data_IF_950715627341
#
_entry.id   IF_950715627341
#
_cell.length_a   1.000
_cell.length_b   1.000
_cell.length_c   1.000
_cell.angle_alpha   90.00
_cell.angle_beta   90.00
_cell.angle_gamma   90.00
#
_symmetry.space_group_name_H-M   'P 1'
#
loop_
_entity.id
_entity.type
_entity.pdbx_description
1 polymer ?
#
# COMPACT_ATOMS: atom_id res chain seq x y z
N UNK A 1 21.30 10.48 -18.21
CA UNK A 1 20.57 9.04 -18.55
C UNK A 1 20.05 9.95 -20.11
N UNK A 2 21.06 9.70 -21.29
CA UNK A 2 20.48 9.66 -22.60
C UNK A 2 19.48 9.42 -23.20
N UNK A 3 18.18 10.15 -23.00
CA UNK A 3 17.11 9.71 -23.55
C UNK A 3 16.77 9.62 -25.21
N UNK A 4 17.66 9.77 -26.02
CA UNK A 4 17.52 10.18 -27.54
C UNK A 4 18.44 9.05 -28.23
N UNK A 5 19.25 7.81 -27.79
CA UNK A 5 19.83 7.02 -28.63
C UNK A 5 19.70 6.24 -28.87
N UNK A 6 18.51 5.31 -28.42
CA UNK A 6 18.23 4.10 -29.01
C UNK A 6 16.33 3.77 -28.65
N UNK A 7 15.73 3.05 -29.83
CA UNK A 7 14.63 3.03 -29.79
C UNK A 7 14.00 2.30 -28.65
N UNK A 8 12.88 2.45 -27.95
CA UNK A 8 12.58 1.58 -26.87
C UNK A 8 11.69 0.40 -27.17
N UNK A 9 12.38 -0.36 -26.18
CA UNK A 9 12.12 -1.80 -26.31
C UNK A 9 10.89 -2.32 -26.16
N UNK A 10 9.74 -3.11 -26.94
CA UNK A 10 8.25 -2.85 -26.52
C UNK A 10 8.52 -4.59 -25.61
N UNK A 11 7.69 -4.03 -24.08
CA UNK A 11 7.55 -5.35 -23.71
C UNK A 11 5.87 -5.86 -24.18
N UNK A 12 5.85 -7.28 -24.66
CA UNK A 12 5.00 -7.80 -25.31
C UNK A 12 4.05 -8.81 -24.41
N UNK A 13 3.22 -8.93 -24.22
CA UNK A 13 2.14 -10.28 -23.44
C UNK A 13 0.81 -9.95 -23.16
N UNK A 14 0.26 -8.22 -22.94
CA UNK A 14 -0.74 -8.41 -22.80
C UNK A 14 -1.41 -8.42 -23.96
N UNK A 15 -3.12 -8.60 -23.51
CA UNK A 15 -3.89 -9.11 -24.52
C UNK A 15 -5.29 -7.94 -24.46
N UNK A 16 -5.16 -7.05 -23.69
CA UNK A 16 -6.06 -5.28 -23.25
C UNK A 16 -4.97 -5.06 -22.95
N UNK A 17 -6.05 -3.23 -23.12
CA UNK A 17 -5.48 -1.97 -23.02
C UNK A 17 -4.20 -2.77 -21.39
N UNK A 18 -3.25 -2.36 -20.86
CA UNK A 18 -2.31 -1.80 -20.04
C UNK A 18 -3.00 -0.69 -19.54
N UNK A 19 -3.33 -0.75 -18.38
CA UNK A 19 -4.37 0.12 -17.13
C UNK A 19 -3.42 0.54 -16.03
N UNK A 20 -2.33 -0.05 -15.67
CA UNK A 20 -1.57 0.10 -14.85
C UNK A 20 0.02 -0.15 -14.65
N UNK A 21 0.70 -0.08 -14.47
CA UNK A 21 1.95 -0.31 -14.02
C UNK A 21 2.97 0.21 -12.76
N UNK A 22 3.80 -0.73 -12.26
CA UNK A 22 4.95 -0.48 -10.94
C UNK A 22 5.97 -0.65 -11.02
N UNK A 23 7.13 0.13 -11.01
CA UNK A 23 8.33 -0.45 -11.05
C UNK A 23 8.80 -0.89 -9.25
N UNK A 24 9.54 -1.95 -9.46
CA UNK A 24 9.92 -2.07 -7.75
C UNK A 24 11.68 -2.20 -8.03
N UNK A 25 12.59 -1.28 -8.26
CA UNK A 25 13.74 -1.37 -8.33
C UNK A 25 14.94 -2.06 -7.63
N UNK A 26 14.27 -2.61 -6.37
CA UNK A 26 15.02 -2.86 -5.06
C UNK A 26 14.87 -5.13 -5.85
N UNK A 27 13.98 -5.24 -6.72
CA UNK A 27 14.05 -6.58 -7.12
C UNK A 27 14.19 -6.53 -8.77
N UNK A 28 14.60 -5.39 -9.30
CA UNK A 28 14.53 -5.52 -10.66
C UNK A 28 13.11 -5.81 -11.44
N UNK A 29 11.94 -5.70 -10.65
CA UNK A 29 10.53 -5.57 -11.07
C UNK A 29 10.02 -4.70 -11.52
N UNK A 30 9.45 -4.93 -13.10
CA UNK A 30 8.17 -4.46 -12.93
C UNK A 30 6.73 -5.45 -12.99
N UNK A 31 5.37 -4.69 -12.36
CA UNK A 31 4.43 -5.10 -12.52
C UNK A 31 3.38 -4.02 -13.60
N UNK A 32 2.89 -5.00 -14.35
CA UNK A 32 1.53 -4.09 -15.14
C UNK A 32 0.52 -4.58 -15.43
N UNK A 33 -0.40 -4.04 -15.50
CA UNK A 33 -1.69 -4.64 -15.05
C UNK A 33 -3.12 -4.29 -16.53
N UNK A 34 -3.57 -5.11 -17.07
CA UNK A 34 -4.69 -4.90 -17.63
C UNK A 34 -6.11 -4.54 -17.33
N UNK A 35 -6.86 -4.32 -18.35
CA UNK A 35 -8.29 -4.19 -17.98
C UNK A 35 -8.90 -5.57 -18.81
N UNK A 36 -8.59 -6.55 -18.67
CA UNK A 36 -8.82 -7.72 -18.47
C UNK A 36 -8.78 -8.84 -17.31
N UNK A 37 -7.70 -7.59 -16.52
CA UNK A 37 -7.64 -8.70 -14.91
C UNK A 37 -6.55 -9.33 -14.96
N UNK A 38 -5.70 -9.25 -15.90
CA UNK A 38 -3.90 -10.04 -16.12
C UNK A 38 -3.28 -8.81 -15.71
N UNK A 39 -2.34 -9.45 -14.40
CA UNK A 39 -1.48 -8.99 -14.74
C UNK A 39 0.22 -9.67 -14.91
N UNK A 40 1.04 -9.41 -15.25
CA UNK A 40 2.28 -9.60 -15.97
C UNK A 40 3.33 -8.76 -15.16
N UNK A 41 4.46 -9.74 -14.92
CA UNK A 41 5.86 -9.52 -14.26
C UNK A 41 6.60 -9.35 -14.98
N UNK A 42 7.62 -8.34 -15.12
CA UNK A 42 8.81 -8.59 -16.20
C UNK A 42 10.16 -8.03 -14.98
N UNK A 43 11.14 -8.92 -15.69
CA UNK A 43 12.34 -8.41 -15.16
C UNK A 43 12.87 -6.95 -15.71
N UNK A 44 13.43 -6.16 -15.01
CA UNK A 44 13.67 -4.57 -15.40
C UNK A 44 15.19 -5.13 -15.73
N UNK A 45 16.41 -5.59 -15.13
CA UNK A 45 17.57 -5.99 -16.05
C UNK A 45 18.06 -6.80 -17.23
N UNK A 46 17.09 -7.70 -17.85
CA UNK A 46 16.76 -8.76 -19.17
C UNK A 46 15.74 -7.86 -19.91
N UNK A 47 15.12 -7.05 -19.10
CA UNK A 47 13.52 -6.58 -20.04
C UNK A 47 13.13 -7.57 -20.64
N UNK A 48 12.77 -8.98 -19.76
CA UNK A 48 12.02 -9.87 -20.18
C UNK A 48 11.13 -10.16 -19.52
N UNK A 49 9.82 -11.03 -20.23
CA UNK A 49 8.80 -12.00 -19.56
C UNK A 49 8.97 -12.82 -18.28
N UNK A 50 8.67 -12.50 -16.78
CA UNK A 50 9.13 -13.53 -15.96
C UNK A 50 7.62 -14.51 -15.63
N UNK A 51 6.58 -13.80 -15.84
CA UNK A 51 5.46 -14.87 -15.64
C UNK A 51 4.13 -13.80 -15.89
N UNK A 52 3.42 -14.54 -15.49
CA UNK A 52 1.77 -14.10 -15.14
C UNK A 52 0.73 -14.34 -13.80
N UNK A 53 0.78 -13.05 -13.44
CA UNK A 53 -0.55 -13.20 -12.51
C UNK A 53 -1.57 -13.72 -12.93
N UNK A 54 -2.25 -14.34 -12.22
CA UNK A 54 -3.99 -14.20 -13.07
C UNK A 54 -4.87 -14.08 -11.78
N UNK A 55 -4.83 -12.77 -11.56
CA UNK A 55 -6.27 -12.88 -10.55
C UNK A 55 -7.56 -12.89 -11.60
N UNK A 56 -8.32 -13.92 -11.00
CA UNK A 56 -9.47 -14.12 -12.13
C UNK A 56 -10.10 -12.86 -11.02
N UNK A 57 -10.09 -11.72 -11.69
CA UNK A 57 -10.64 -10.76 -11.04
C UNK A 57 -10.82 -9.59 -11.78
N UNK A 58 -11.73 -8.72 -11.75
CA UNK A 58 -12.28 -7.41 -12.13
C UNK A 58 -11.07 -6.74 -12.85
N UNK A 59 -11.14 -5.64 -13.93
CA UNK A 59 -10.07 -4.98 -14.50
C UNK A 59 -9.45 -3.79 -13.69
N UNK A 60 -7.86 -4.39 -13.75
CA UNK A 60 -6.99 -3.67 -12.87
C UNK A 60 -6.67 -2.07 -12.99
N UNK A 61 -6.70 -1.66 -11.83
CA UNK A 61 -7.25 -0.73 -11.59
C UNK A 61 -5.69 0.19 -10.80
N UNK A 62 -5.21 0.07 -10.65
CA UNK A 62 -4.01 0.13 -9.66
C UNK A 62 -3.39 -1.26 -9.12
N UNK A 63 -1.86 -1.09 -8.94
CA UNK A 63 -0.79 -1.90 -8.46
C UNK A 63 0.19 -1.09 -7.71
N UNK A 64 0.49 -1.90 -7.01
CA UNK A 64 2.15 -1.79 -6.16
C UNK A 64 2.67 -2.67 -5.58
N UNK A 65 3.96 -2.29 -5.95
CA UNK A 65 4.81 -3.80 -5.50
C UNK A 65 5.59 -3.60 -4.05
N UNK A 66 5.85 -4.30 -3.15
CA UNK A 66 6.55 -3.90 -1.89
C UNK A 66 8.22 -3.94 -2.34
N UNK A 67 8.61 -2.98 -1.78
CA UNK A 67 9.98 -2.80 -1.98
C UNK A 67 11.10 -3.32 -1.16
N UNK A 68 10.21 -4.47 -0.21
CA UNK A 68 10.42 -5.43 1.03
C UNK A 68 10.04 -6.74 0.84
N UNK A 69 9.56 -6.97 0.50
CA UNK A 69 8.69 -8.75 0.41
C UNK A 69 8.82 -8.95 -1.66
N UNK A 70 8.91 -8.06 -2.38
CA UNK A 70 8.39 -8.00 -3.82
C UNK A 70 7.00 -8.66 -4.21
N UNK A 71 6.31 -8.63 -3.41
CA UNK A 71 5.13 -8.96 -3.02
C UNK A 71 4.03 -7.67 -4.17
N UNK A 72 3.02 -7.95 -4.75
CA UNK A 72 2.60 -7.28 -5.87
C UNK A 72 1.21 -7.30 -5.19
N UNK A 73 0.66 -5.78 -4.89
CA UNK A 73 -0.67 -5.75 -4.70
C UNK A 73 -1.94 -5.75 -5.86
N UNK A 74 -2.53 -6.01 -6.19
CA UNK A 74 -3.16 -5.65 -7.38
C UNK A 74 -4.72 -5.09 -6.90
N UNK A 75 -5.54 -4.01 -7.16
CA UNK A 75 -6.48 -3.31 -7.32
C UNK A 75 -7.55 -3.31 -7.95
N UNK A 76 -8.40 -4.61 -8.44
CA UNK A 76 -9.44 -4.90 -9.27
C UNK A 76 -10.50 -3.92 -9.03
N UNK A 77 -11.13 -3.22 -10.11
CA UNK A 77 -12.27 -2.31 -9.84
C UNK A 77 -13.50 -3.18 -11.31
N UNK A 78 -15.01 -3.04 -10.06
CA UNK A 78 -15.58 -3.80 -11.15
C UNK A 78 -16.57 -3.14 -10.35
N UNK A 79 -18.19 -4.19 -10.20
CA UNK A 79 -19.30 -3.97 -9.35
C UNK A 79 -18.85 -3.67 -7.84
N UNK A 80 -17.62 -3.74 -7.35
CA UNK A 80 -17.27 -3.55 -6.03
C UNK A 80 -15.46 -2.86 -6.22
N UNK A 81 -14.92 -3.25 -5.03
CA UNK A 81 -13.70 -2.81 -5.43
C UNK A 81 -13.05 -4.32 -4.92
N UNK A 82 -12.02 -4.84 -5.16
CA UNK A 82 -11.05 -6.46 -4.79
C UNK A 82 -9.41 -5.50 -4.83
N UNK A 83 -8.96 -5.75 -3.71
CA UNK A 83 -7.39 -5.67 -3.50
C UNK A 83 -6.74 -7.07 -3.07
N UNK A 84 -5.83 -7.42 -3.64
CA UNK A 84 -5.34 -8.71 -3.99
C UNK A 84 -4.38 -8.76 -3.93
N UNK A 85 -3.02 -9.29 -3.02
CA UNK A 85 -1.74 -9.64 -2.85
C UNK A 85 -1.38 -11.15 -3.54
N UNK A 86 -0.55 -10.83 -4.31
CA UNK A 86 0.51 -12.01 -4.77
C UNK A 86 1.58 -11.92 -4.35
N UNK A 87 2.57 -13.24 -4.23
CA UNK A 87 3.44 -13.10 -4.08
C UNK A 87 4.75 -12.74 -5.75
N UNK A 88 6.11 -12.53 -5.88
CA UNK A 88 6.43 -12.62 -7.28
C UNK A 88 6.59 -13.90 -7.90
N UNK A 89 6.61 -14.53 -6.79
CA UNK A 89 6.54 -16.39 -7.44
C UNK A 89 4.85 -16.81 -7.97
N UNK A 90 4.07 -15.85 -7.58
CA UNK A 90 2.47 -15.78 -8.07
C UNK A 90 1.53 -16.72 -6.65
N UNK A 91 2.29 -16.80 -5.69
CA UNK A 91 1.20 -17.26 -4.72
C UNK A 91 0.18 -16.37 -4.41
N UNK A 92 -0.73 -17.10 -4.28
CA UNK A 92 -1.45 -15.91 -3.08
C UNK A 92 -1.23 -15.83 -1.76
N UNK A 93 -1.11 -14.32 -1.84
CA UNK A 93 -0.95 -13.92 -0.03
C UNK A 93 -2.45 -13.48 0.38
N UNK A 94 -3.27 -12.91 -0.08
CA UNK A 94 -5.17 -12.87 0.40
C UNK A 94 -5.09 -11.67 -0.28
N UNK A 95 -6.68 -11.71 0.15
CA UNK A 95 -7.46 -10.50 -0.48
C UNK A 95 -8.44 -9.94 0.16
N UNK A 96 -8.75 -8.50 -0.14
CA UNK A 96 -9.33 -7.62 0.87
C UNK A 96 -10.52 -7.14 -0.21
N UNK A 97 -11.75 -7.34 -0.38
CA UNK A 97 -12.80 -7.06 -0.81
C UNK A 97 -13.91 -6.17 -0.30
N UNK A 98 -14.79 -5.22 -0.72
CA UNK A 98 -15.26 -3.90 -0.27
C UNK A 98 -16.56 -3.80 -1.74
N UNK A 99 -17.80 -4.59 -0.78
CA UNK A 99 -18.88 -4.54 -1.58
C UNK A 99 -19.28 -5.46 -2.45
N UNK A 100 -20.22 -6.33 -2.58
CA UNK A 100 -21.34 -7.37 -2.67
C UNK A 100 -22.76 -7.37 -2.01
N UNK A 101 -23.09 -6.66 -2.52
CA UNK A 101 -24.79 -6.41 -2.44
C UNK A 101 -25.15 -5.14 -2.43
N UNK A 102 -26.10 -4.84 -3.27
CA UNK A 102 -26.95 -3.71 -3.70
C UNK A 102 -26.83 -1.82 -2.75
N UNK A 103 -25.74 -2.00 -2.16
CA UNK A 103 -25.62 -0.36 -1.73
C UNK A 103 -24.17 -0.12 -1.57
N UNK A 104 -23.96 1.32 -2.42
CA UNK A 104 -22.28 1.29 -2.51
C UNK A 104 -21.48 1.18 -0.70
N UNK A 105 -21.24 0.34 -0.56
CA UNK A 105 -20.25 -0.13 0.39
C UNK A 105 -18.56 0.80 0.00
N UNK A 106 -18.28 1.13 1.24
CA UNK A 106 -16.91 1.90 1.09
C UNK A 106 -16.01 1.34 0.19
N UNK A 107 -15.65 1.40 -1.04
CA UNK A 107 -14.42 1.29 -1.88
C UNK A 107 -13.48 1.70 -1.96
N UNK A 108 -11.75 0.79 -2.48
CA UNK A 108 -10.59 0.52 -2.08
C UNK A 108 -10.32 1.92 -3.15
N UNK A 109 -9.85 2.66 -3.37
CA UNK A 109 -9.52 3.63 -4.74
C UNK A 109 -8.13 3.49 -5.21
N UNK A 110 -7.00 3.00 -4.11
CA UNK A 110 -5.88 3.08 -4.88
C UNK A 110 -4.91 1.94 -2.87
N UNK A 111 -3.83 2.00 -3.02
CA UNK A 111 -3.03 1.64 -2.24
C UNK A 111 -1.39 1.50 -2.47
N UNK A 112 -0.39 1.80 -1.50
CA UNK A 112 0.86 1.89 -1.55
C UNK A 112 1.20 1.31 -0.49
N UNK A 113 2.43 0.62 -0.31
CA UNK A 113 3.47 0.14 0.73
C UNK A 113 3.85 0.62 1.50
N UNK A 114 4.75 0.64 2.50
CA UNK A 114 5.45 1.11 3.02
C UNK A 114 6.99 0.26 2.73
N UNK A 115 8.39 1.00 3.40
CA UNK A 115 9.58 0.57 2.81
C UNK A 115 10.32 0.33 3.85
N UNK A 116 10.21 0.47 4.97
CA UNK A 116 11.01 0.38 5.85
C UNK A 116 11.85 -1.17 6.13
N UNK A 117 13.33 -0.59 6.09
CA UNK A 117 14.26 -2.10 6.10
C UNK A 117 13.35 -3.05 7.50
N UNK A 118 13.43 -4.43 6.75
CA UNK A 118 12.64 -5.55 7.81
C UNK A 118 13.63 -5.76 8.74
N UNK A 119 13.30 -6.77 10.02
CA UNK A 119 13.52 -7.11 10.92
C UNK A 119 13.70 -6.24 12.19
N UNK A 120 13.18 -5.47 11.79
CA UNK A 120 13.30 -3.64 12.84
C UNK A 120 11.53 -3.17 12.48
N UNK A 121 11.05 -3.34 11.73
CA UNK A 121 10.02 -2.65 10.83
C UNK A 121 9.24 -3.86 10.63
N UNK A 122 7.78 -3.29 10.91
CA UNK A 122 6.78 -4.48 10.07
C UNK A 122 5.84 -3.67 9.25
N UNK A 123 6.29 -3.59 7.99
CA UNK A 123 5.83 -3.14 6.73
C UNK A 123 4.12 -2.86 6.08
N UNK A 124 3.45 -2.19 6.05
CA UNK A 124 2.23 -1.99 6.33
C UNK A 124 2.04 -1.96 4.56
N UNK A 125 0.35 -2.10 3.90
CA UNK A 125 0.09 -2.04 2.68
C UNK A 125 -1.02 -0.48 3.38
N UNK A 126 -0.90 0.72 3.02
CA UNK A 126 -1.65 1.22 3.01
C UNK A 126 -3.07 1.66 2.01
N UNK A 127 -4.34 1.67 2.19
CA UNK A 127 -4.95 1.63 1.30
C UNK A 127 -6.16 2.98 1.57
N UNK A 128 -6.59 3.69 0.53
CA UNK A 128 -7.39 4.68 0.30
C UNK A 128 -8.72 4.02 0.10
N UNK A 129 -9.51 4.90 0.80
CA UNK A 129 -10.94 4.29 0.34
C UNK A 129 -12.16 5.82 0.20
N UNK A 130 -13.15 5.18 -0.50
CA UNK A 130 -14.63 6.03 -1.37
C UNK A 130 -14.77 7.04 -0.47
N UNK A 131 -14.61 6.81 0.77
CA UNK A 131 -15.25 7.84 2.42
C UNK A 131 -14.18 8.47 2.82
N UNK A 132 -12.95 8.91 1.78
CA UNK A 132 -11.66 9.57 2.46
C UNK A 132 -11.14 9.18 3.79
N UNK A 133 -11.39 7.58 4.05
CA UNK A 133 -10.26 7.38 4.95
C UNK A 133 -9.17 6.48 4.49
N UNK A 134 -8.33 6.21 5.37
CA UNK A 134 -7.69 5.01 4.91
C UNK A 134 -7.12 4.29 6.29
N UNK A 135 -7.10 2.48 5.62
CA UNK A 135 -7.12 1.70 6.48
C UNK A 135 -5.11 1.17 5.63
N UNK A 136 -4.76 0.48 7.22
CA UNK A 136 -3.84 0.21 7.21
C UNK A 136 -3.71 -1.17 7.02
N UNK A 137 -3.16 -1.71 6.00
CA UNK A 137 -3.71 -3.42 6.20
C UNK A 137 -1.86 -4.12 6.74
N UNK A 138 -1.80 -5.36 7.49
CA UNK A 138 -0.34 -6.01 7.46
C UNK A 138 0.25 -6.60 6.22
N UNK A 139 1.07 -6.70 5.74
CA UNK A 139 1.97 -6.77 4.57
C UNK A 139 1.22 -8.14 4.14
N UNK A 140 1.58 -9.17 5.47
CA UNK A 140 1.70 -10.67 5.34
C UNK A 140 0.53 -11.62 4.98
N UNK A 141 -0.51 -10.41 6.12
CA UNK A 141 -1.85 -11.81 6.35
C UNK A 141 -3.46 -10.62 5.56
N UNK A 142 -2.58 -9.58 5.18
CA UNK A 142 -4.03 -8.23 5.07
C UNK A 142 -4.75 -8.10 6.56
N UNK A 143 -4.76 -8.12 7.37
CA UNK A 143 -4.91 -8.12 8.52
C UNK A 143 -5.36 -6.75 8.83
N UNK A 144 -6.27 -6.08 9.31
CA UNK A 144 -6.43 -4.53 9.55
C UNK A 144 -5.35 -4.25 10.76
N UNK A 145 -4.61 -3.64 10.42
CA UNK A 145 -3.54 -2.54 11.63
C UNK A 145 -4.19 -1.48 11.82
N UNK A 146 -4.83 -0.38 11.46
CA UNK A 146 -5.36 0.87 11.88
C UNK A 146 -6.72 1.43 10.98
N UNK A 147 -7.55 1.79 11.26
CA UNK A 147 -8.40 2.97 10.29
C UNK A 147 -8.57 4.42 10.60
N UNK A 148 -7.80 4.93 9.70
CA UNK A 148 -7.41 6.62 9.95
C UNK A 148 -8.96 7.62 9.39
N UNK A 149 -9.41 8.07 10.20
CA UNK A 149 -10.28 9.48 9.81
C UNK A 149 -9.66 10.47 9.58
N UNK A 150 -9.39 10.99 8.35
CA UNK A 150 -8.84 12.57 8.50
C UNK A 150 -8.89 13.80 9.29
N UNK A 151 -10.15 13.78 9.45
CA UNK A 151 -11.36 14.54 10.43
C UNK A 151 -11.55 15.89 9.45
N UNK A 152 -11.70 15.86 8.28
CA UNK A 152 -11.68 16.88 7.25
C UNK A 152 -13.49 17.01 7.59
N UNK A 153 -14.05 18.17 7.05
CA UNK A 153 -15.26 18.44 7.36
C UNK A 153 -16.29 18.02 6.48
N UNK A 154 -15.68 17.95 5.02
CA UNK A 154 -16.00 17.32 3.79
C UNK A 154 -15.18 16.19 3.52
N UNK A 155 -15.10 15.02 3.80
CA UNK A 155 -14.29 13.46 3.22
C UNK A 155 -14.95 13.07 1.81
N UNK A 156 -13.63 13.42 1.13
CA UNK A 156 -14.26 12.73 -0.61
C UNK A 156 -13.31 11.52 -0.69
N UNK A 157 -13.76 10.96 -2.11
CA UNK A 157 -12.70 9.63 -2.45
C UNK A 157 -11.30 10.10 -2.37
N UNK A 158 -10.67 9.03 -1.86
CA UNK A 158 -9.19 9.38 -1.85
C UNK A 158 -8.91 8.81 -3.35
N UNK A 159 -7.97 9.53 -3.83
CA UNK A 159 -7.20 8.96 -5.79
C UNK A 159 -5.67 8.83 -4.99
N UNK A 160 -5.01 9.31 -5.01
CA UNK A 160 -3.54 8.60 -4.70
C UNK A 160 -2.97 8.66 -2.96
N UNK A 161 -1.79 8.10 -2.63
CA UNK A 161 -1.24 7.89 -1.18
C UNK A 161 -0.29 7.67 -1.69
N UNK A 162 0.63 8.15 -0.71
CA UNK A 162 2.75 8.04 -1.02
C UNK A 162 2.70 8.28 0.73
N UNK A 163 3.51 7.53 0.87
CA UNK A 163 4.75 7.56 1.77
C UNK A 163 5.94 8.43 1.36
N UNK A 164 6.10 9.01 2.78
CA UNK A 164 7.49 9.12 3.23
C UNK A 164 8.69 8.40 2.65
N UNK A 165 9.75 8.83 2.50
CA UNK A 165 11.04 7.60 2.68
C UNK A 165 11.10 7.01 3.68
N UNK A 166 10.93 7.81 4.78
CA UNK A 166 10.88 7.18 6.37
C UNK A 166 9.78 7.04 6.80
N UNK A 167 8.92 6.44 5.86
CA UNK A 167 7.28 6.56 6.56
C UNK A 167 6.47 7.18 7.74
N UNK A 168 7.01 8.36 8.14
CA UNK A 168 6.77 9.08 9.35
C UNK A 168 5.47 9.79 8.72
N UNK A 169 5.32 10.16 7.33
CA UNK A 169 4.37 11.12 6.65
C UNK A 169 3.72 10.09 5.88
N UNK A 170 2.20 10.11 5.45
CA UNK A 170 1.54 9.43 4.45
C UNK A 170 0.62 10.66 4.05
N UNK A 171 1.39 11.27 2.59
CA UNK A 171 0.73 12.06 1.87
C UNK A 171 -1.17 11.15 1.12
N UNK A 172 -1.99 12.16 1.32
CA UNK A 172 -3.08 11.60 0.50
C UNK A 172 -3.75 12.70 0.09
N UNK A 173 -4.06 12.33 -1.38
CA UNK A 173 -4.80 13.87 -2.83
C UNK A 173 -6.86 13.05 -2.44
N UNK A 174 -7.95 13.82 -2.65
CA UNK A 174 -8.91 13.71 -2.70
C UNK A 174 -9.47 14.11 -3.78
N UNK A 175 -10.76 13.76 -4.23
CA UNK A 175 -11.52 14.50 -5.35
C UNK A 175 -12.03 16.13 -5.41
N UNK A 176 -11.61 16.37 -4.02
CA UNK A 176 -12.48 17.59 -4.27
C UNK A 176 -11.13 18.51 -3.94
N UNK A 177 -10.04 18.21 -4.60
CA UNK A 177 -8.60 18.98 -5.10
C UNK A 177 -7.52 18.91 -3.84
N UNK A 178 -7.83 18.52 -3.16
CA UNK A 178 -7.11 18.42 -1.70
C UNK A 178 -5.72 17.65 -1.88
N UNK A 179 -4.36 18.08 -0.91
CA UNK A 179 -3.28 17.06 -0.83
C UNK A 179 -3.49 17.32 0.82
N UNK A 180 -3.46 16.26 1.82
CA UNK A 180 -3.32 16.66 2.79
C UNK A 180 -1.87 15.64 3.44
N UNK A 181 -1.45 15.84 4.66
CA UNK A 181 -0.67 14.59 5.28
C UNK A 181 -1.29 14.28 6.63
N UNK A 182 -0.98 13.26 6.92
CA UNK A 182 -1.04 12.24 8.30
C UNK A 182 0.46 11.68 8.32
N UNK A 183 0.29 12.29 9.65
CA UNK A 183 1.70 12.26 10.66
C UNK A 183 1.89 10.93 11.36
N UNK A 184 2.70 10.04 11.59
CA UNK A 184 2.98 9.07 12.68
C UNK A 184 3.00 9.77 13.60
N UNK A 185 2.20 9.32 14.75
CA UNK A 185 2.24 9.99 16.06
C UNK A 185 4.40 9.52 16.67
N UNK A 186 4.74 9.93 17.32
CA UNK A 186 5.90 10.31 17.46
C UNK A 186 5.83 9.29 19.08
N UNK A 187 6.75 8.10 18.94
CA UNK A 187 6.84 7.33 19.78
C UNK A 187 7.37 8.00 20.94
N UNK A 188 7.52 8.82 22.27
CA UNK A 188 7.61 9.54 23.19
C UNK A 188 8.93 8.16 23.91
N UNK A 189 8.44 7.37 23.71
CA UNK A 189 9.81 6.08 24.50
C UNK A 189 10.77 6.11 23.82
N UNK A 190 11.21 6.16 22.14
CA UNK A 190 12.00 6.41 21.37
C UNK A 190 12.58 7.75 20.97
N UNK A 191 12.12 9.10 21.81
CA UNK A 191 12.68 10.36 21.39
C UNK A 191 13.45 10.95 22.84
N UNK A 192 13.68 9.44 23.66
CA UNK A 192 14.65 9.60 25.09
C UNK A 192 15.58 9.61 24.94
N UNK A 193 16.47 8.97 23.92
CA UNK A 193 17.62 8.74 24.11
C UNK A 193 18.73 9.92 24.11
N UNK A 194 18.89 10.75 25.17
CA UNK A 194 19.33 11.91 25.83
C UNK A 194 19.27 12.45 26.76
N UNK A 195 19.53 11.84 27.86
CA UNK A 195 19.55 12.37 29.51
C UNK A 195 19.76 11.90 30.18
N UNK A 196 20.61 11.93 30.80
CA UNK A 196 21.10 11.07 32.39
C UNK A 196 20.36 12.21 33.43
N UNK A 197 19.74 11.19 34.40
CA UNK A 197 19.10 11.86 35.22
C UNK A 197 17.66 10.82 35.87
N UNK A 198 18.01 10.27 37.52
CA UNK A 198 17.52 9.05 37.67
C UNK A 198 16.37 9.73 38.61
N UNK A 199 15.67 8.44 39.42
CA UNK A 199 14.92 8.20 40.76
C UNK A 199 13.55 7.83 39.99
N UNK A 200 13.25 6.34 40.42
CA UNK A 200 12.25 6.35 41.68
C UNK A 200 10.65 5.85 41.05
N UNK A 201 10.42 5.04 41.74
CA UNK A 201 9.15 4.28 42.07
C UNK A 201 7.43 4.45 41.20
N UNK A 202 7.99 2.87 41.36
CA UNK A 202 6.15 1.89 41.58
C UNK A 202 5.07 2.17 40.57
N UNK A 203 4.49 1.46 40.27
CA UNK A 203 3.03 0.72 40.39
C UNK A 203 2.02 0.71 39.12
N UNK A 204 1.62 -0.52 39.41
CA UNK A 204 0.31 -0.67 38.67
C UNK A 204 0.38 -1.25 37.40
N UNK A 205 -0.32 -2.21 36.83
CA UNK A 205 -0.51 -2.90 35.81
C UNK A 205 -2.10 -2.54 35.54
N UNK A 206 -2.37 -1.66 34.24
CA UNK A 206 -3.21 -1.34 34.11
C UNK A 206 -3.73 -2.18 32.71
N UNK A 207 -4.39 -2.85 31.92
CA UNK A 207 -4.31 -3.66 30.53
C UNK A 207 -5.05 -2.47 30.01
N UNK A 208 -5.04 -1.21 29.58
CA UNK A 208 -5.71 -0.36 29.07
C UNK A 208 -5.66 -0.89 27.61
N UNK A 209 -6.92 -0.53 26.73
CA UNK A 209 -7.42 -1.05 25.52
C UNK A 209 -6.55 0.01 24.63
N UNK A 210 -5.49 -0.35 23.99
CA UNK A 210 -4.50 0.55 23.29
C UNK A 210 -6.14 1.44 21.99
N UNK A 211 -5.58 2.82 22.14
CA UNK A 211 -6.08 3.86 21.41
C UNK A 211 -5.69 3.58 20.12
N UNK A 212 -6.15 3.89 18.95
CA UNK A 212 -5.75 3.57 17.52
C UNK A 212 -4.44 4.27 17.00
N UNK A 213 -4.20 5.63 17.56
CA UNK A 213 -2.56 6.34 17.94
C UNK A 213 -1.80 5.55 18.71
N UNK A 214 -2.17 4.45 19.68
CA UNK A 214 -0.72 3.60 19.89
C UNK A 214 -0.69 2.24 18.69
N UNK A 215 -1.15 2.33 17.74
CA UNK A 215 -0.92 1.36 17.01
C UNK A 215 -0.17 1.82 15.71
N UNK A 216 -0.42 3.27 15.40
CA UNK A 216 0.11 3.80 14.20
C UNK A 216 1.74 3.60 14.31
N UNK A 217 2.71 3.40 15.42
CA UNK A 217 4.26 3.89 16.28
C UNK A 217 4.83 2.27 16.70
N UNK A 218 3.36 1.05 16.38
CA UNK A 218 4.14 -0.07 16.77
C UNK A 218 4.37 -1.04 15.29
N UNK A 219 4.18 -0.14 14.53
CA UNK A 219 4.45 -0.33 12.67
C UNK A 219 5.20 -0.15 12.02
N UNK A 220 5.30 1.03 12.71
CA UNK A 220 6.99 1.70 11.42
C UNK A 220 8.05 2.16 12.73
#
# INVERSE_FOLDING_TARGET
IDWLGEAPVPLLGHRSAVTAAHACPEFALLATGDAAGRVLLWDTNQVAYVRCLRPSGPPVAALTASPTLADVAVLGQGQGSQLTVYTANGALVGSVSSGGGGGGGDRITCAVYSSLPEGRFINCLAVGLSSGCVRLLNSWDLGDLAFIRPGLASPAPLLALAFSRDCRRLYASDRDNRVFVLEAPVDPYLSGGGGSGGGGGGGGGGMGQKTSKQQFAAFL
#
